data_IF_091469950863
#
_entry.id   IF_091469950863
#
_cell.length_a   1.000
_cell.length_b   1.000
_cell.length_c   1.000
_cell.angle_alpha   90.00
_cell.angle_beta   90.00
_cell.angle_gamma   90.00
#
_symmetry.space_group_name_H-M   'P 1'
#
loop_
_entity.id
_entity.type
_entity.pdbx_description
1 polymer ?
#
# COMPACT_ATOMS: atom_id res chain seq x y z
N UNK A 1 -7.43 -3.97 10.14
CA UNK A 1 -7.58 -5.72 9.96
C UNK A 1 -6.48 -6.02 11.40
N UNK A 2 -5.14 -4.92 11.87
CA UNK A 2 -4.34 -5.19 12.76
C UNK A 2 -5.30 -5.39 14.03
N UNK A 3 -6.66 -4.72 14.41
CA UNK A 3 -7.69 -5.23 15.33
C UNK A 3 -8.03 -6.39 15.47
N UNK A 4 -8.36 -7.16 14.04
CA UNK A 4 -8.52 -8.29 13.83
C UNK A 4 -7.49 -9.63 13.74
N UNK A 5 -6.02 -9.30 14.16
CA UNK A 5 -4.88 -10.09 13.85
C UNK A 5 -4.01 -10.37 13.12
N UNK A 6 -4.67 -9.60 11.88
CA UNK A 6 -3.80 -9.28 10.95
C UNK A 6 -2.46 -8.78 10.94
N UNK A 7 -1.17 -9.30 10.67
CA UNK A 7 0.18 -8.88 10.51
C UNK A 7 0.11 -7.72 9.36
N UNK A 8 0.03 -6.52 9.86
CA UNK A 8 -0.08 -5.42 8.90
C UNK A 8 1.33 -4.80 8.93
N UNK A 9 1.73 -4.54 7.66
CA UNK A 9 2.67 -3.96 6.79
C UNK A 9 2.51 -2.76 6.03
N UNK A 10 2.49 -1.43 5.80
CA UNK A 10 2.17 -0.50 5.11
C UNK A 10 2.77 0.08 4.26
N UNK A 11 2.73 1.33 3.31
CA UNK A 11 3.37 1.78 2.62
C UNK A 11 4.33 0.69 1.97
N UNK A 12 4.21 -0.16 1.32
CA UNK A 12 5.12 -1.21 0.30
C UNK A 12 4.66 -0.72 -1.22
N UNK A 13 6.00 -0.70 -1.72
CA UNK A 13 5.96 -0.57 -3.21
C UNK A 13 5.42 -2.26 -3.59
N UNK A 14 4.83 -2.21 -4.71
CA UNK A 14 3.79 -3.36 -5.24
C UNK A 14 4.73 -4.69 -5.53
N UNK A 15 6.22 -4.21 -6.12
CA UNK A 15 7.13 -4.94 -6.94
C UNK A 15 7.63 -5.60 -5.74
N UNK A 16 7.41 -5.29 -3.89
CA UNK A 16 8.37 -6.06 -3.57
C UNK A 16 7.12 -6.78 -1.89
N UNK A 17 6.14 -7.17 -2.60
CA UNK A 17 5.15 -8.05 -2.00
C UNK A 17 5.41 -9.07 -1.68
N UNK A 18 5.82 -9.93 -3.35
CA UNK A 18 6.06 -10.97 -3.87
C UNK A 18 7.40 -11.58 -2.58
N UNK A 19 8.60 -10.88 -2.45
CA UNK A 19 9.36 -11.33 -1.56
C UNK A 19 9.15 -11.45 -0.11
N UNK A 20 8.03 -10.33 0.33
CA UNK A 20 8.40 -10.34 1.42
C UNK A 20 7.22 -11.44 2.12
N UNK A 21 6.19 -11.82 0.62
CA UNK A 21 5.18 -13.16 1.22
C UNK A 21 6.24 -14.11 1.35
N UNK A 22 7.04 -14.95 0.39
CA UNK A 22 7.65 -15.77 -0.04
C UNK A 22 8.45 -15.95 1.23
N UNK A 23 9.35 -14.71 2.34
CA UNK A 23 10.47 -14.80 2.97
C UNK A 23 9.24 -15.07 4.10
N UNK A 24 8.29 -14.60 4.61
CA UNK A 24 6.79 -15.02 5.59
C UNK A 24 6.41 -15.96 5.63
N UNK A 25 6.08 -16.62 4.46
CA UNK A 25 5.84 -17.48 4.30
C UNK A 25 6.44 -18.80 4.73
N UNK A 26 8.06 -19.01 4.79
CA UNK A 26 9.18 -19.95 5.15
C UNK A 26 9.30 -20.11 6.30
N UNK A 27 8.94 -18.89 7.16
CA UNK A 27 9.15 -18.79 8.24
C UNK A 27 8.37 -19.48 8.87
N UNK A 28 7.24 -19.99 8.63
CA UNK A 28 6.25 -20.46 8.79
C UNK A 28 5.49 -19.41 10.29
N UNK A 29 5.75 -17.92 10.06
CA UNK A 29 5.55 -17.26 10.92
C UNK A 29 4.02 -16.70 10.72
N UNK A 30 3.32 -16.72 10.09
CA UNK A 30 1.65 -15.95 10.12
C UNK A 30 1.10 -16.72 8.89
N UNK A 31 -0.59 -16.43 10.34
CA UNK A 31 -1.91 -17.08 9.53
C UNK A 31 -2.44 -16.10 8.68
N UNK A 32 -1.95 -14.77 9.22
CA UNK A 32 -2.96 -13.58 8.50
C UNK A 32 -2.05 -12.17 8.13
N UNK A 33 -2.03 -12.36 6.93
CA UNK A 33 -1.02 -10.96 6.70
C UNK A 33 -1.76 -9.75 5.79
N UNK A 34 -1.48 -8.65 6.26
CA UNK A 34 -2.43 -7.22 5.53
C UNK A 34 -1.25 -6.33 4.79
N UNK A 35 -1.57 -6.36 3.32
CA UNK A 35 -0.09 -5.34 3.01
C UNK A 35 -0.91 -4.32 2.07
N UNK A 36 -0.35 -3.28 2.96
CA UNK A 36 -1.05 -1.55 2.12
C UNK A 36 0.32 -1.38 1.26
N UNK A 37 -0.28 -0.71 0.06
CA UNK A 37 0.08 -0.50 -1.51
C UNK A 37 0.07 1.08 -1.73
N UNK A 38 1.22 1.69 -1.48
CA UNK A 38 1.06 2.83 -1.29
C UNK A 38 0.79 3.46 -3.08
N UNK A 39 0.35 4.71 -3.51
CA UNK A 39 0.21 5.84 -4.93
C UNK A 39 1.81 5.96 -5.13
N UNK A 40 2.61 5.46 -4.31
CA UNK A 40 4.24 5.95 -4.74
C UNK A 40 4.30 4.95 -5.70
N UNK A 41 4.08 3.34 -5.79
CA UNK A 41 4.06 2.47 -6.52
C UNK A 41 4.13 3.35 -8.03
N UNK A 42 4.69 3.30 -9.21
CA UNK A 42 4.95 3.56 -10.53
C UNK A 42 4.01 2.76 -11.28
N UNK A 43 3.77 4.01 -12.29
CA UNK A 43 2.88 3.03 -13.18
C UNK A 43 3.24 1.80 -13.83
N UNK A 44 4.73 1.99 -13.81
CA UNK A 44 4.89 0.79 -14.73
C UNK A 44 4.87 -0.41 -13.68
N UNK A 45 4.73 0.21 -11.97
CA UNK A 45 4.82 -1.27 -10.97
C UNK A 45 2.92 -1.35 -11.14
N UNK A 46 2.59 -0.87 -11.17
CA UNK A 46 0.93 -0.93 -11.55
C UNK A 46 0.32 -2.15 -12.88
N UNK A 47 1.34 -2.17 -13.91
CA UNK A 47 0.84 -2.58 -14.81
C UNK A 47 1.29 -4.33 -14.69
N UNK A 48 2.39 -4.15 -13.91
CA UNK A 48 2.68 -5.67 -13.12
C UNK A 48 1.52 -6.37 -12.00
N UNK A 49 0.78 -5.71 -12.08
CA UNK A 49 -0.70 -6.04 -10.55
C UNK A 49 -0.60 -7.44 -10.90
N UNK A 50 -1.52 -7.66 -12.39
CA UNK A 50 -2.03 -9.23 -12.22
C UNK A 50 -0.34 -10.02 -12.13
N UNK A 51 0.44 -10.13 -12.78
CA UNK A 51 1.29 -10.93 -12.50
C UNK A 51 1.72 -11.09 -10.77
N UNK A 52 2.07 -9.81 -10.42
CA UNK A 52 2.22 -9.69 -8.50
C UNK A 52 1.03 -10.66 -7.74
N UNK A 53 -0.25 -10.81 -8.18
CA UNK A 53 -1.09 -10.87 -7.91
C UNK A 53 -1.15 -12.59 -7.90
N UNK A 54 -0.97 -13.10 -9.05
CA UNK A 54 -0.82 -14.48 -9.44
C UNK A 54 0.43 -15.18 -8.65
N UNK A 55 1.32 -14.38 -7.95
CA UNK A 55 2.13 -14.72 -7.45
C UNK A 55 1.95 -14.94 -6.28
N UNK A 56 1.79 -13.79 -5.37
CA UNK A 56 0.84 -14.13 -4.01
C UNK A 56 -0.54 -15.09 -3.96
N UNK A 57 -0.84 -15.66 -5.11
CA UNK A 57 -1.92 -16.67 -4.47
C UNK A 57 -1.52 -18.01 -4.92
N UNK A 58 -0.06 -18.29 -4.81
CA UNK A 58 0.91 -19.21 -4.52
C UNK A 58 0.58 -19.51 -3.46
N UNK A 59 1.31 -18.68 -2.77
CA UNK A 59 1.39 -18.39 -0.85
C UNK A 59 0.11 -18.75 -0.15
N UNK A 60 -1.32 -18.61 -0.36
CA UNK A 60 -2.40 -18.95 -0.18
C UNK A 60 -3.67 -17.97 -0.80
N UNK A 61 -4.59 -17.75 -0.16
CA UNK A 61 -5.70 -16.65 -0.27
C UNK A 61 -5.80 -15.41 -0.59
N UNK A 62 -5.73 -14.70 -1.46
CA UNK A 62 -5.77 -13.53 -1.86
C UNK A 62 -6.70 -12.68 -2.02
N UNK A 63 -7.19 -11.77 -0.69
CA UNK A 63 -8.34 -10.14 -0.87
C UNK A 63 -7.46 -9.04 -1.38
N UNK A 64 -8.47 -8.18 -2.47
CA UNK A 64 -8.27 -7.11 -3.11
C UNK A 64 -9.18 -6.52 -1.98
N UNK A 65 -8.68 -5.36 -0.91
CA UNK A 65 -9.41 -4.18 -0.69
C UNK A 65 -9.11 -2.91 -1.48
N UNK A 66 -9.94 -2.15 -2.50
CA UNK A 66 -9.50 -0.72 -2.41
C UNK A 66 -10.55 0.01 -2.17
N UNK A 67 -10.15 1.22 -1.41
CA UNK A 67 -11.12 2.09 -0.56
C UNK A 67 -10.63 3.08 -2.04
N UNK A 68 -11.80 4.43 -1.80
CA UNK A 68 -12.14 4.88 -3.00
C UNK A 68 -13.16 6.15 -2.13
N UNK A 69 -13.16 7.52 -2.54
CA UNK A 69 -13.98 8.67 -2.06
C UNK A 69 -14.11 9.53 -2.55
N UNK A 70 -15.00 10.73 -2.84
CA UNK A 70 -14.92 11.63 -4.05
C UNK A 70 -14.02 12.51 -3.24
N UNK A 71 -13.02 13.53 -4.51
CA UNK A 71 -11.99 14.04 -4.71
C UNK A 71 -12.58 15.14 -3.25
N UNK A 72 -13.56 15.94 -3.02
CA UNK A 72 -13.74 16.93 -2.42
C UNK A 72 -13.70 16.49 -0.78
N UNK A 73 -13.68 15.17 -0.58
CA UNK A 73 -13.86 14.43 1.02
C UNK A 73 -12.32 14.31 0.75
N UNK A 74 -11.37 13.62 -0.07
CA UNK A 74 -9.77 13.95 -0.04
C UNK A 74 -9.48 14.87 0.34
N UNK A 75 -9.57 15.83 -0.31
CA UNK A 75 -9.45 17.67 0.17
C UNK A 75 -9.82 17.98 1.41
N UNK A 76 -10.70 17.38 1.79
CA UNK A 76 -11.23 17.74 3.33
C UNK A 76 -10.46 16.84 4.28
N UNK A 77 -10.06 16.49 4.12
CA UNK A 77 -9.74 14.75 5.11
C UNK A 77 -8.18 15.53 5.18
N UNK A 78 -7.41 15.68 4.11
CA UNK A 78 -6.38 15.90 3.60
C UNK A 78 -5.91 17.56 4.88
N UNK A 79 -6.61 18.48 4.58
CA UNK A 79 -7.01 19.96 4.68
C UNK A 79 -6.86 19.52 6.68
N UNK A 80 -7.54 18.69 6.94
CA UNK A 80 -7.48 18.72 8.76
C UNK A 80 -6.70 17.87 9.48
N UNK A 81 -5.72 17.12 8.51
CA UNK A 81 -4.21 16.47 8.93
C UNK A 81 -3.39 17.82 8.88
N UNK A 82 -2.99 18.49 9.55
CA UNK A 82 -2.20 19.79 9.12
C UNK A 82 -0.61 19.11 9.74
N UNK A 83 0.02 18.41 9.26
CA UNK A 83 1.13 18.73 9.36
C UNK A 83 1.99 18.94 7.80
N UNK A 84 2.70 19.98 8.17
CA UNK A 84 3.10 20.68 6.80
C UNK A 84 3.98 19.63 5.83
N UNK A 85 3.56 19.67 4.23
CA UNK A 85 4.20 18.62 3.74
C UNK A 85 5.63 18.62 2.90
N UNK A 86 6.22 17.13 3.32
CA UNK A 86 7.77 17.31 2.93
C UNK A 86 8.35 18.02 1.80
N UNK A 87 7.44 17.83 0.85
CA UNK A 87 8.05 18.51 -0.86
C UNK A 87 7.30 20.14 -1.13
N UNK A 88 7.14 20.74 0.39
CA UNK A 88 6.73 22.16 -0.21
C UNK A 88 7.75 22.96 -0.54
N UNK A 89 8.69 22.42 -0.24
CA UNK A 89 9.63 23.52 -0.20
C UNK A 89 10.90 23.67 -1.17
N UNK A 90 10.18 22.80 -2.80
CA UNK A 90 10.70 23.06 -3.98
C UNK A 90 10.72 23.73 -4.79
N UNK A 91 9.13 24.59 -4.52
CA UNK A 91 8.18 25.55 -5.15
C UNK A 91 8.04 26.47 -4.50
N UNK A 92 8.98 27.40 -4.52
CA UNK A 92 8.49 28.85 -3.99
C UNK A 92 8.37 29.74 -4.98
N UNK A 93 6.87 30.15 -4.73
CA UNK A 93 6.44 31.51 -5.31
C UNK A 93 6.60 32.13 -6.64
N UNK A 94 5.77 32.41 -7.20
CA UNK A 94 4.96 33.07 -8.40
C UNK A 94 3.92 33.48 -7.20
N UNK A 95 4.17 34.42 -6.40
CA UNK A 95 3.50 35.27 -6.07
C UNK A 95 4.66 36.20 -5.13
#
# INVERSE_FOLDING_TARGET
LEDLGYYCIDNLPLALLPEIVAKLDHENNLEQLALGVDVRSTRADMQEFDHVFEQLQKHGTVDVIYLTTQDQDLIARFSASRRPHPLANRFKSLL
#
